data_IF_626576831537
#
_entry.id   IF_626576831537
#
_cell.length_a   1.000
_cell.length_b   1.000
_cell.length_c   1.000
_cell.angle_alpha   90.00
_cell.angle_beta   90.00
_cell.angle_gamma   90.00
#
_symmetry.space_group_name_H-M   'P 1'
#
loop_
_entity.id
_entity.type
_entity.pdbx_description
1 polymer ?
#
# COMPACT_ATOMS: atom_id res chain seq x y z
N UNK A 1 -3.94 20.31 2.16
CA UNK A 1 -3.19 18.98 2.43
C UNK A 1 -2.45 19.42 3.35
N UNK A 2 -2.45 18.47 4.27
CA UNK A 2 -1.45 18.70 5.88
C UNK A 2 -0.53 18.52 5.21
N UNK A 3 0.93 19.11 5.27
CA UNK A 3 2.32 18.97 5.46
C UNK A 3 2.89 17.74 6.34
N UNK A 4 3.36 16.91 6.09
CA UNK A 4 4.08 16.02 7.10
C UNK A 4 4.97 16.62 7.68
N UNK A 5 5.02 17.22 9.20
CA UNK A 5 6.18 17.22 9.93
C UNK A 5 6.61 16.68 10.31
N UNK A 6 8.11 17.21 10.02
CA UNK A 6 9.30 16.49 10.27
C UNK A 6 9.19 15.17 12.00
N UNK A 7 8.75 15.93 12.41
CA UNK A 7 8.81 15.17 14.39
C UNK A 7 7.44 14.01 14.23
N UNK A 8 6.60 13.94 13.59
CA UNK A 8 5.47 12.89 13.38
C UNK A 8 6.20 11.55 13.38
N UNK A 9 5.63 10.59 13.74
CA UNK A 9 5.80 9.44 13.51
C UNK A 9 5.40 8.83 12.35
N UNK A 10 6.27 8.08 11.58
CA UNK A 10 6.26 7.48 10.40
C UNK A 10 5.00 6.25 10.16
N UNK A 11 3.40 5.94 9.83
CA UNK A 11 3.04 5.12 9.94
C UNK A 11 2.59 4.21 8.47
N UNK A 12 3.38 2.83 9.20
CA UNK A 12 3.04 2.05 8.01
C UNK A 12 1.99 1.48 8.23
N UNK A 13 0.67 1.10 6.97
CA UNK A 13 -0.24 0.33 6.85
C UNK A 13 0.07 -1.22 6.63
N UNK A 14 -0.49 -2.35 7.38
CA UNK A 14 -0.49 -3.26 6.45
C UNK A 14 -1.53 -4.28 6.68
N UNK A 15 -1.52 -4.79 5.16
CA UNK A 15 -3.30 -5.78 6.26
C UNK A 15 -2.18 -7.36 6.07
N UNK A 16 -3.22 -8.04 7.00
CA UNK A 16 -2.66 -9.43 7.96
C UNK A 16 -3.74 -10.22 6.99
N UNK A 17 -3.26 -11.05 6.08
CA UNK A 17 -4.14 -11.47 4.80
C UNK A 17 -3.55 -12.94 4.83
N UNK A 18 -3.94 -14.37 4.15
CA UNK A 18 -3.25 -15.50 4.28
C UNK A 18 -2.54 -15.30 2.84
N UNK A 19 -1.48 -16.06 2.65
CA UNK A 19 -0.83 -16.43 2.09
C UNK A 19 0.59 -14.84 1.43
N UNK A 20 1.17 -14.55 3.37
CA UNK A 20 2.06 -13.71 3.06
C UNK A 20 3.04 -13.63 4.09
N UNK A 21 4.72 -13.70 3.95
CA UNK A 21 5.68 -14.12 5.16
C UNK A 21 5.63 -12.60 5.65
N UNK A 22 5.30 -12.52 7.34
CA UNK A 22 5.72 -11.58 7.90
C UNK A 22 7.34 -11.52 8.15
N UNK A 23 8.21 -12.31 8.30
CA UNK A 23 9.02 -12.64 8.45
C UNK A 23 10.21 -11.56 8.33
N UNK A 24 10.20 -10.87 7.05
CA UNK A 24 11.31 -10.09 6.22
C UNK A 24 10.54 -8.54 6.94
N UNK A 25 9.38 -8.28 7.38
CA UNK A 25 9.11 -7.48 7.85
C UNK A 25 9.24 -7.10 9.40
N UNK A 26 9.04 -8.13 10.02
CA UNK A 26 9.45 -8.19 11.49
C UNK A 26 11.05 -7.85 11.76
N UNK A 27 12.09 -8.59 11.02
CA UNK A 27 13.25 -8.19 10.86
C UNK A 27 13.59 -6.96 10.44
N UNK A 28 13.15 -6.38 9.69
CA UNK A 28 13.37 -5.17 9.06
C UNK A 28 12.91 -4.13 10.14
N UNK A 29 11.66 -4.39 10.65
CA UNK A 29 11.32 -3.06 11.77
C UNK A 29 12.31 -3.44 13.37
N UNK A 30 12.58 -4.60 13.53
CA UNK A 30 14.01 -4.63 14.44
C UNK A 30 14.89 -3.73 14.41
N UNK A 31 15.31 -4.27 12.63
CA UNK A 31 16.71 -3.33 13.11
C UNK A 31 16.29 -1.89 12.64
N UNK A 32 15.10 -1.24 12.22
CA UNK A 32 15.14 0.24 12.68
C UNK A 32 15.05 0.22 13.79
N UNK A 33 14.12 -0.07 14.71
CA UNK A 33 14.14 0.11 16.41
C UNK A 33 15.50 0.18 16.77
N UNK A 34 16.49 -0.45 16.14
CA UNK A 34 17.87 -0.75 17.14
C UNK A 34 18.65 0.30 16.59
N UNK A 35 18.25 1.08 15.45
CA UNK A 35 18.93 2.43 15.36
C UNK A 35 17.78 3.70 15.22
N UNK A 36 17.41 3.43 16.32
CA UNK A 36 16.12 4.42 17.06
C UNK A 36 15.25 5.19 16.25
N UNK A 37 15.11 4.90 14.82
CA UNK A 37 14.00 5.48 14.05
C UNK A 37 12.64 5.55 14.24
N UNK A 38 11.99 6.68 14.46
CA UNK A 38 10.59 6.71 15.09
C UNK A 38 9.64 6.26 14.01
N UNK A 39 9.00 5.47 14.31
CA UNK A 39 7.78 4.45 13.20
C UNK A 39 6.86 3.64 13.96
N UNK A 40 5.78 3.40 13.24
CA UNK A 40 5.08 2.17 13.62
C UNK A 40 4.34 1.62 13.00
N UNK A 41 3.78 0.74 12.63
CA UNK A 41 2.75 -0.60 12.10
C UNK A 41 2.16 -1.03 12.26
N UNK A 42 1.35 -0.44 11.55
CA UNK A 42 -0.85 -0.77 11.65
C UNK A 42 -1.10 -1.96 10.93
N UNK A 43 -1.59 -2.98 11.91
CA UNK A 43 -1.90 -3.92 10.86
C UNK A 43 -3.10 -4.54 11.39
N UNK A 44 -3.93 -4.40 10.45
CA UNK A 44 -5.47 -4.87 9.97
C UNK A 44 -5.74 -6.01 9.00
N UNK A 45 -6.70 -7.06 9.90
CA UNK A 45 -7.21 -8.14 9.55
C UNK A 45 -6.86 -9.46 10.29
N UNK A 46 -6.97 -10.41 10.12
CA UNK A 46 -7.46 -11.96 11.57
C UNK A 46 -5.49 -12.07 12.10
N UNK A 47 -6.11 -12.04 13.36
CA UNK A 47 -5.25 -12.51 14.12
C UNK A 47 -4.36 -13.94 13.57
N UNK A 48 -5.36 -14.79 13.51
CA UNK A 48 -4.40 -16.23 12.88
C UNK A 48 -3.61 -16.18 11.79
N UNK A 49 -3.40 -14.96 10.88
CA UNK A 49 -2.70 -14.84 10.05
C UNK A 49 -1.08 -14.14 10.78
N UNK A 50 -1.55 -13.10 10.76
CA UNK A 50 -0.42 -12.10 11.35
C UNK A 50 -0.55 -12.53 13.24
N UNK A 51 0.25 -13.42 13.39
CA UNK A 51 0.69 -13.66 14.87
C UNK A 51 1.33 -12.65 15.92
N UNK A 52 0.61 -12.09 16.50
CA UNK A 52 1.12 -10.89 17.49
C UNK A 52 2.27 -11.17 18.52
N UNK A 53 2.08 -12.58 18.70
CA UNK A 53 2.74 -13.44 19.99
C UNK A 53 4.27 -13.55 19.27
N UNK A 54 4.41 -13.84 17.84
CA UNK A 54 5.55 -14.41 17.18
C UNK A 54 6.37 -12.94 16.78
N UNK A 55 5.77 -12.02 17.20
CA UNK A 55 6.78 -10.68 17.06
C UNK A 55 7.50 -10.49 18.50
N UNK A 56 8.52 -10.01 18.09
CA UNK A 56 9.89 -10.37 19.31
C UNK A 56 9.44 -8.81 20.25
N UNK A 57 9.64 -9.43 21.96
CA UNK A 57 9.19 -8.81 22.96
C UNK A 57 9.75 -7.30 23.14
N UNK A 58 10.63 -7.32 22.59
CA UNK A 58 11.49 -5.52 22.27
C UNK A 58 11.30 -4.63 20.81
N UNK A 59 10.29 -5.31 20.69
CA UNK A 59 9.82 -4.36 19.15
C UNK A 59 8.24 -4.57 19.17
N UNK A 60 7.75 -5.24 20.43
CA UNK A 60 6.22 -5.57 20.09
C UNK A 60 5.47 -3.71 19.94
N UNK A 61 5.67 -2.85 20.51
CA UNK A 61 5.50 -1.42 21.37
C UNK A 61 5.00 -0.75 19.80
N UNK A 62 5.76 -0.65 18.66
CA UNK A 62 5.94 -0.80 17.75
C UNK A 62 4.82 -1.06 16.53
N UNK A 63 4.34 -2.28 16.69
CA UNK A 63 3.10 -2.82 16.20
C UNK A 63 1.73 -2.94 16.64
N UNK A 64 1.31 -2.21 16.01
CA UNK A 64 -0.46 -1.90 16.67
C UNK A 64 -1.07 -2.66 15.51
N UNK A 65 -1.63 -3.85 16.22
CA UNK A 65 -2.73 -4.92 16.12
C UNK A 65 -4.38 -4.35 16.10
N UNK A 66 -5.24 -3.99 14.98
CA UNK A 66 -6.71 -3.61 15.22
C UNK A 66 -7.36 -4.46 15.14
N UNK A 67 -6.69 -5.90 14.12
CA UNK A 67 -7.73 -6.89 14.01
C UNK A 67 -8.69 -6.98 12.98
N UNK A 68 -10.03 -7.40 12.53
CA UNK A 68 -11.01 -7.29 11.37
C UNK A 68 -11.46 -5.99 12.25
N UNK A 69 -11.87 -4.80 10.99
CA UNK A 69 -12.22 -3.94 11.20
C UNK A 69 -13.09 -3.37 10.47
N UNK A 70 -14.17 -2.73 10.60
CA UNK A 70 -15.28 -2.19 9.96
C UNK A 70 -14.59 -1.50 8.13
N UNK A 71 -15.32 -0.87 7.27
CA UNK A 71 -14.77 -0.62 5.79
C UNK A 71 -14.64 1.29 6.28
N UNK A 72 -15.09 1.49 7.01
CA UNK A 72 -14.92 2.97 7.83
C UNK A 72 -13.79 3.22 8.43
N UNK A 73 -13.83 2.19 9.22
CA UNK A 73 -12.08 2.12 10.17
C UNK A 73 -11.54 1.75 9.34
N UNK A 74 -11.54 1.20 8.39
CA UNK A 74 -10.09 0.75 7.66
C UNK A 74 -9.99 1.80 6.78
N UNK A 75 -10.60 2.58 6.20
CA UNK A 75 -10.30 3.57 5.46
C UNK A 75 -9.54 4.90 6.19
N UNK A 76 -10.34 5.17 7.41
CA UNK A 76 -9.70 6.34 8.38
C UNK A 76 -8.44 5.82 8.78
N UNK A 77 -7.99 4.17 8.72
CA UNK A 77 -6.56 4.23 8.99
C UNK A 77 -5.98 4.40 8.09
N UNK A 78 -6.03 4.12 6.32
CA UNK A 78 -5.53 4.25 5.48
C UNK A 78 -5.04 5.73 5.39
N UNK A 79 -5.83 6.37 5.28
CA UNK A 79 -6.04 8.01 5.65
C UNK A 79 -4.94 8.39 6.17
N UNK A 80 -4.82 8.16 7.21
CA UNK A 80 -3.96 8.49 8.65
C UNK A 80 -2.40 8.25 8.51
N UNK A 81 -2.11 6.71 7.58
CA UNK A 81 -1.24 6.05 7.44
C UNK A 81 -0.39 6.78 6.43
N UNK A 82 1.01 6.86 5.93
CA UNK A 82 2.08 7.35 5.52
C UNK A 82 2.23 6.78 3.82
N UNK A 83 2.09 5.04 4.14
CA UNK A 83 2.75 4.25 3.00
C UNK A 83 2.10 3.05 3.58
N UNK A 84 1.66 1.97 2.64
CA UNK A 84 1.34 0.80 2.58
C UNK A 84 2.59 0.02 1.85
N UNK A 85 2.39 -1.32 2.84
CA UNK A 85 3.33 -1.84 2.77
C UNK A 85 2.94 -3.54 2.15
N UNK A 86 3.16 -3.75 0.97
CA UNK A 86 2.70 -4.90 0.23
C UNK A 86 3.49 -6.41 0.35
N UNK A 87 3.84 -7.06 1.29
CA UNK A 87 4.08 -8.13 1.84
C UNK A 87 4.37 -9.36 0.82
N UNK A 88 4.02 -9.02 -0.11
CA UNK A 88 4.04 -10.06 -1.54
C UNK A 88 5.91 -10.50 -1.26
N UNK A 89 5.72 -11.90 -1.67
CA UNK A 89 7.65 -12.78 -1.49
C UNK A 89 7.51 -13.40 -2.75
N UNK A 90 8.69 -13.34 -3.60
CA UNK A 90 8.68 -14.19 -4.98
C UNK A 90 8.53 -15.62 -4.77
N UNK A 91 9.14 -15.87 -3.40
CA UNK A 91 9.53 -17.55 -2.91
C UNK A 91 7.92 -18.21 -2.11
N UNK A 92 6.64 -17.57 -2.33
CA UNK A 92 5.87 -17.89 -2.25
C UNK A 92 4.93 -18.59 -2.71
N UNK A 93 4.39 -20.31 -2.24
CA UNK A 93 3.89 -21.22 -2.67
C UNK A 93 2.56 -20.60 -3.73
N UNK A 94 2.10 -18.71 -3.72
CA UNK A 94 1.28 -18.71 -4.19
C UNK A 94 1.74 -17.27 -5.12
N UNK A 95 3.03 -17.46 -5.57
CA UNK A 95 3.91 -16.40 -5.67
C UNK A 95 2.71 -16.36 -7.55
N UNK A 96 2.83 -17.38 -8.58
CA UNK A 96 2.17 -17.50 -9.71
C UNK A 96 0.57 -17.02 -9.99
N UNK A 97 0.13 -17.11 -8.70
CA UNK A 97 -1.46 -16.64 -8.60
C UNK A 97 -1.50 -14.67 -8.41
N UNK A 98 -0.46 -14.53 -7.82
CA UNK A 98 -0.42 -12.91 -7.36
C UNK A 98 0.25 -12.18 -9.15
N UNK A 99 1.17 -13.27 -9.37
CA UNK A 99 1.51 -12.69 -11.09
C UNK A 99 0.66 -12.86 -12.03
N UNK A 100 -0.46 -13.55 -12.32
CA UNK A 100 -0.98 -13.84 -13.93
C UNK A 100 -2.68 -14.26 -12.65
N UNK A 101 -2.88 -14.06 -11.84
CA UNK A 101 -4.59 -14.07 -11.66
C UNK A 101 -5.16 -13.46 -10.66
N UNK A 102 -4.19 -12.99 -9.22
CA UNK A 102 -5.01 -12.08 -8.95
C UNK A 102 -4.33 -10.38 -8.44
N UNK A 103 -4.93 -9.63 -8.18
CA UNK A 103 -4.49 -8.27 -8.21
C UNK A 103 -4.70 -8.67 -6.22
N UNK A 104 -3.46 -7.77 -5.32
CA UNK A 104 -3.40 -7.69 -4.49
C UNK A 104 -4.57 -6.55 -3.81
N UNK A 105 -5.44 -6.85 -3.01
CA UNK A 105 -6.08 -4.94 -2.15
C UNK A 105 -5.54 -4.47 -1.65
N UNK A 106 -4.26 -4.43 -1.07
CA UNK A 106 -3.08 -3.54 -0.52
C UNK A 106 -2.61 -2.68 -1.99
N UNK A 107 -2.67 -3.20 -3.32
CA UNK A 107 -1.95 -2.41 -4.03
C UNK A 107 -3.38 -1.35 -5.07
N UNK A 108 -4.70 -2.08 -4.56
CA UNK A 108 -5.91 -1.20 -4.96
C UNK A 108 -6.05 -0.13 -3.98
N UNK A 109 -5.94 -0.46 -2.75
CA UNK A 109 -5.94 0.49 -1.42
C UNK A 109 -4.73 1.75 -1.94
N UNK A 110 -3.71 1.38 -1.82
CA UNK A 110 -2.54 2.50 -2.93
C UNK A 110 -3.22 3.23 -3.86
N UNK A 111 -3.48 3.01 -4.83
CA UNK A 111 -4.02 3.62 -6.01
C UNK A 111 -5.06 4.30 -5.33
N UNK A 112 -6.39 3.37 -4.41
CA UNK A 112 -7.56 4.40 -4.04
C UNK A 112 -7.30 5.46 -2.91
N UNK A 113 -6.39 5.63 -2.16
CA UNK A 113 -5.91 6.52 -1.41
C UNK A 113 -4.86 6.75 -1.84
N UNK A 114 -4.17 6.99 -2.68
CA UNK A 114 -3.08 7.76 -3.20
C UNK A 114 -1.81 7.66 -2.30
N UNK A 115 -1.40 6.73 -1.90
CA UNK A 115 -0.35 6.50 -0.82
C UNK A 115 0.34 5.52 -1.50
N UNK A 116 2.07 6.23 -1.22
CA UNK A 116 2.94 4.97 -1.83
C UNK A 116 2.83 3.88 -1.32
N UNK A 117 3.62 2.45 -1.99
CA UNK A 117 3.37 1.22 -0.87
C UNK A 117 4.98 1.30 -1.00
N UNK A 118 5.43 0.26 -0.56
CA UNK A 118 6.63 -1.03 -0.59
C UNK A 118 6.46 -1.73 -0.91
N UNK A 119 7.01 -1.98 -2.22
CA UNK A 119 7.09 -3.60 -2.90
C UNK A 119 7.93 -4.11 -3.23
N UNK A 120 8.42 -5.39 -3.00
CA UNK A 120 9.00 -6.17 -3.53
C UNK A 120 9.10 -5.95 -5.44
N UNK A 121 10.38 -5.77 -5.89
CA UNK A 121 10.72 -5.72 -7.52
C UNK A 121 9.97 -6.56 -8.40
N UNK A 122 9.63 -8.00 -7.93
CA UNK A 122 9.44 -9.06 -8.66
C UNK A 122 7.58 -8.82 -8.82
N UNK A 123 6.78 -8.22 -8.28
CA UNK A 123 5.59 -7.98 -8.35
C UNK A 123 5.54 -6.11 -8.68
N UNK A 124 6.13 -5.30 -8.64
CA UNK A 124 5.80 -4.36 -8.63
C UNK A 124 5.44 -3.86 -10.40
N UNK A 125 6.05 -4.36 -11.20
CA UNK A 125 5.32 -4.61 -12.65
C UNK A 125 4.13 -5.18 -13.23
N UNK A 126 4.20 -6.20 -12.30
CA UNK A 126 2.57 -6.70 -12.25
C UNK A 126 1.66 -5.42 -11.78
N UNK A 127 1.79 -5.00 -11.35
CA UNK A 127 0.85 -3.63 -10.35
C UNK A 127 0.68 -2.25 -10.90
N UNK A 128 1.71 -2.21 -12.47
CA UNK A 128 2.37 -0.92 -12.09
C UNK A 128 2.95 -0.12 -11.39
N UNK A 129 3.74 -0.81 -10.22
CA UNK A 129 4.61 -0.13 -9.72
C UNK A 129 6.19 0.23 -10.14
N UNK A 130 6.80 1.60 -10.20
CA UNK A 130 7.90 1.55 -10.38
C UNK A 130 8.77 3.28 -9.17
N UNK A 131 9.96 3.01 -9.18
CA UNK A 131 10.70 3.85 -8.55
C UNK A 131 10.24 5.31 -8.28
N UNK A 132 9.53 5.88 -9.13
CA UNK A 132 8.78 7.37 -9.06
C UNK A 132 7.94 7.55 -8.67
N UNK A 133 6.88 6.52 -8.55
CA UNK A 133 5.50 6.22 -8.13
C UNK A 133 5.28 5.09 -6.48
N UNK A 134 6.63 4.73 -6.19
CA UNK A 134 6.59 3.43 -5.14
C UNK A 134 8.18 3.52 -4.38
N UNK A 135 8.63 2.77 -3.07
CA UNK A 135 9.58 2.24 -2.89
C UNK A 135 9.94 0.92 -2.94
N UNK A 136 10.54 0.43 -3.94
CA UNK A 136 10.53 -0.70 -4.30
C UNK A 136 12.40 -1.38 -4.05
N UNK A 137 11.67 -2.85 -3.55
CA UNK A 137 12.97 -3.46 -2.84
C UNK A 137 13.27 -4.72 -3.20
N UNK A 138 14.37 -5.54 -3.69
CA UNK A 138 14.87 -6.36 -4.07
C UNK A 138 15.38 -7.32 -3.01
N UNK A 139 15.26 -8.13 -3.16
CA UNK A 139 16.28 -9.35 -2.31
C UNK A 139 15.91 -9.37 -1.05
N UNK A 140 15.01 -9.56 -0.54
CA UNK A 140 14.17 -9.53 0.79
C UNK A 140 14.34 -8.16 1.65
N UNK A 141 15.22 -7.13 0.91
CA UNK A 141 15.59 -6.06 1.81
C UNK A 141 15.05 -4.72 1.79
N UNK A 142 13.86 -5.38 2.24
CA UNK A 142 12.48 -4.53 2.95
C UNK A 142 12.92 -3.19 4.12
N UNK A 143 13.92 -3.88 4.92
CA UNK A 143 14.83 -2.61 5.37
C UNK A 143 14.65 -1.45 5.25
N UNK A 144 15.78 -1.34 4.09
CA UNK A 144 16.28 -0.36 3.32
C UNK A 144 14.95 0.50 2.81
N UNK A 145 13.85 -0.20 2.37
CA UNK A 145 12.73 0.64 1.62
C UNK A 145 12.44 1.11 2.75
N UNK A 146 12.30 0.37 4.21
CA UNK A 146 11.28 1.46 5.34
C UNK A 146 12.41 2.28 5.49
N UNK A 147 13.50 2.45 5.86
CA UNK A 147 14.37 3.82 6.04
C UNK A 147 14.39 4.51 5.04
N UNK A 148 14.25 4.34 4.00
CA UNK A 148 14.10 5.30 2.69
C UNK A 148 12.92 6.21 2.77
N UNK A 149 11.72 5.65 3.02
CA UNK A 149 10.51 5.84 3.32
C UNK A 149 10.54 6.96 4.76
N UNK A 150 10.76 6.58 5.48
CA UNK A 150 11.14 7.57 6.95
C UNK A 150 11.77 8.72 6.42
N UNK A 151 12.99 8.79 6.02
CA UNK A 151 14.11 9.67 5.95
C UNK A 151 13.27 10.45 4.39
N UNK A 152 12.40 10.24 3.61
CA UNK A 152 12.06 11.05 2.66
C UNK A 152 11.55 12.64 3.27
N UNK A 153 12.15 13.88 2.52
CA UNK A 153 11.11 14.51 2.70
C UNK A 153 9.79 14.69 1.82
N UNK A 154 9.11 16.07 2.20
CA UNK A 154 7.94 16.16 1.69
C UNK A 154 7.76 16.46 0.30
N UNK A 155 8.95 17.13 -0.54
CA UNK A 155 8.76 16.89 -2.08
C UNK A 155 8.72 15.82 -2.21
N UNK A 156 10.00 14.74 -1.68
CA UNK A 156 10.10 13.51 -2.51
C UNK A 156 8.39 12.60 -2.14
N UNK A 157 7.87 12.71 -1.03
CA UNK A 157 6.64 12.36 -0.76
C UNK A 157 5.77 12.74 -2.11
N UNK A 158 5.16 13.70 -1.74
CA UNK A 158 4.43 14.31 -2.78
C UNK A 158 4.97 14.17 -4.30
N UNK A 159 5.94 13.88 -4.92
CA UNK A 159 6.12 13.58 -6.03
C UNK A 159 6.00 11.96 -6.14
N UNK A 160 6.10 10.88 -5.22
CA UNK A 160 5.56 9.83 -5.04
C UNK A 160 4.09 9.80 -5.52
N UNK A 161 3.03 10.91 -4.35
CA UNK A 161 1.50 10.55 -4.30
C UNK A 161 1.35 10.74 -5.81
N UNK A 162 2.17 12.49 -6.32
CA UNK A 162 1.43 12.72 -7.82
C UNK A 162 1.77 11.55 -8.88
N UNK A 163 2.78 10.83 -9.25
CA UNK A 163 3.12 9.91 -9.86
C UNK A 163 2.07 8.97 -9.65
N UNK A 164 1.34 8.06 -8.57
CA UNK A 164 -0.13 7.76 -8.04
C UNK A 164 -0.92 7.96 -8.59
N UNK A 165 -1.20 9.15 -8.85
CA UNK A 165 -2.46 9.95 -8.88
C UNK A 165 -3.04 9.72 -10.88
N UNK A 166 -1.40 10.01 -11.67
CA UNK A 166 -1.06 9.93 -12.88
C UNK A 166 -1.73 8.47 -13.41
N UNK A 167 -0.93 7.61 -12.60
CA UNK A 167 -1.23 6.11 -13.08
C UNK A 167 -2.76 5.38 -12.64
N UNK A 168 -3.32 6.35 -11.63
CA UNK A 168 -4.59 6.34 -11.60
C UNK A 168 -5.38 6.45 -12.30
N UNK A 169 -5.39 7.83 -12.96
CA UNK A 169 -6.13 8.51 -14.27
C UNK A 169 -6.19 7.30 -15.15
N UNK A 170 -4.68 7.03 -15.50
CA UNK A 170 -4.64 6.23 -16.83
C UNK A 170 -5.04 4.82 -16.81
N UNK A 171 -5.05 4.63 -15.50
CA UNK A 171 -5.54 2.72 -15.11
C UNK A 171 -7.22 2.81 -15.20
N UNK A 172 -7.73 4.17 -14.84
CA UNK A 172 -9.06 4.82 -14.98
C UNK A 172 -9.52 4.86 -16.06
N UNK A 173 -8.98 5.70 -17.30
CA UNK A 173 -9.15 5.93 -18.45
C UNK A 173 -9.27 4.12 -19.28
N UNK A 174 -7.85 3.77 -19.20
CA UNK A 174 -8.02 2.37 -19.74
C UNK A 174 -9.33 1.52 -19.33
N UNK A 175 -10.03 1.51 -18.46
CA UNK A 175 -10.80 0.57 -17.59
C UNK A 175 -12.43 0.99 -18.00
N UNK A 176 -12.63 2.33 -18.50
CA UNK A 176 -13.69 2.99 -19.03
C UNK A 176 -13.80 2.45 -20.42
N UNK A 177 -12.04 2.21 -21.31
CA UNK A 177 -12.26 2.53 -23.11
C UNK A 177 -12.81 1.22 -22.99
N UNK A 178 -12.19 0.24 -22.23
CA UNK A 178 -12.20 -1.35 -22.12
C UNK A 178 -13.72 -1.68 -21.90
N UNK A 179 -14.41 -1.27 -20.77
CA UNK A 179 -15.65 -1.56 -20.45
C UNK A 179 -17.06 -0.88 -21.54
N UNK A 180 -16.65 0.06 -22.46
CA UNK A 180 -17.07 0.66 -23.47
C UNK A 180 -16.76 0.07 -24.39
N UNK A 181 -15.86 -0.73 -24.81
CA UNK A 181 -16.01 -2.18 -25.69
C UNK A 181 -16.74 -3.46 -25.69
N UNK A 182 -17.34 -3.58 -24.39
CA UNK A 182 -17.20 -4.53 -24.16
C UNK A 182 -18.64 -4.46 -24.23
N UNK A 183 -19.37 -3.10 -23.66
CA UNK A 183 -20.95 -3.01 -23.71
C UNK A 183 -21.68 -1.91 -24.69
N UNK A 184 -21.51 -2.25 -26.24
CA UNK A 184 -21.66 -0.79 -27.07
C UNK A 184 -22.54 0.25 -26.51
N UNK A 185 -23.73 -0.33 -26.00
CA UNK A 185 -24.74 0.79 -25.16
C UNK A 185 -24.40 1.88 -24.64
N UNK A 186 -23.28 1.16 -23.79
CA UNK A 186 -22.91 2.27 -22.82
C UNK A 186 -21.78 3.80 -23.49
N UNK A 187 -21.37 3.52 -25.21
CA UNK A 187 -20.59 4.16 -25.81
C UNK A 187 -21.18 5.27 -25.35
N UNK A 188 -22.66 5.90 -25.76
CA UNK A 188 -23.02 7.41 -24.96
C UNK A 188 -23.33 7.49 -23.77
N UNK A 189 -22.82 6.45 -22.29
CA UNK A 189 -22.72 7.71 -21.42
C UNK A 189 -21.46 8.46 -20.94
N UNK A 190 -21.52 9.75 -20.89
CA UNK A 190 -20.51 10.55 -20.65
C UNK A 190 -19.99 10.54 -19.44
N UNK A 191 -19.03 9.75 -19.52
CA UNK A 191 -18.43 9.56 -18.38
C UNK A 191 -17.67 10.97 -17.36
N UNK A 192 -17.39 11.76 -18.52
CA UNK A 192 -16.68 13.38 -17.89
C UNK A 192 -17.47 14.17 -16.90
N UNK A 193 -19.06 13.48 -16.98
CA UNK A 193 -19.83 14.03 -15.58
C UNK A 193 -20.02 13.22 -14.29
N UNK A 194 -19.23 12.31 -14.48
CA UNK A 194 -18.85 11.50 -13.30
C UNK A 194 -18.30 12.17 -12.10
N UNK A 195 -19.13 12.81 -11.24
CA UNK A 195 -18.61 13.78 -9.99
C UNK A 195 -17.24 13.78 -9.74
N UNK A 196 -16.45 14.81 -9.76
CA UNK A 196 -15.60 15.45 -9.21
C UNK A 196 -15.03 14.72 -8.31
N UNK A 197 -16.33 14.85 -7.40
CA UNK A 197 -15.77 14.10 -5.68
C UNK A 197 -15.54 12.90 -5.54
N UNK A 198 -15.84 12.25 -6.78
CA UNK A 198 -15.06 10.82 -6.86
C UNK A 198 -14.05 10.13 -6.83
N UNK A 199 -13.06 11.10 -7.18
CA UNK A 199 -11.56 11.17 -7.37
C UNK A 199 -10.97 11.90 -6.11
N UNK A 200 -11.87 13.11 -5.66
CA UNK A 200 -11.88 13.79 -4.42
C UNK A 200 -11.65 13.49 -3.01
N UNK A 201 -12.62 12.84 -2.87
CA UNK A 201 -13.83 13.02 -1.65
C UNK A 201 -13.77 10.66 -1.63
N UNK A 202 -13.33 10.10 -2.74
CA UNK A 202 -13.98 8.88 -2.36
C UNK A 202 -12.80 7.87 -2.86
N UNK A 203 -12.26 7.19 -2.10
CA UNK A 203 -11.33 5.91 -2.78
C UNK A 203 -12.27 5.00 -3.63
N UNK A 204 -11.75 4.80 -4.94
CA UNK A 204 -12.89 4.26 -5.72
C UNK A 204 -12.68 2.51 -5.13
N UNK A 205 -13.67 1.75 -4.82
CA UNK A 205 -13.79 0.91 -4.54
C UNK A 205 -14.56 -0.01 -5.44
N UNK A 206 -13.52 -0.97 -6.04
CA UNK A 206 -13.82 -1.95 -6.79
C UNK A 206 -13.53 -3.33 -6.36
#
# INVERSE_FOLDING_TARGET
MEIKDKNNKTQFFVTSTRKRNYTNLIKSAQRLKNEKFNFEIIVIGRNKVFNISSVPKDIKDIFIFKGQVTYSKLYEIIENSDYIIITLTPESKYDNLFRKTRVTGSAQLSYGFLKPCIIDREFAYFYNFNDKNSLIYNDLNLYNAMKKAILLNNNEYNNLRNNILLITKKIYSISIMNIQKLIPEIKHYNFSNAPPNLLENHPLIY
#
